data_IF_032776147909
#
_entry.id   IF_032776147909
#
_cell.length_a   1.000
_cell.length_b   1.000
_cell.length_c   1.000
_cell.angle_alpha   90.00
_cell.angle_beta   90.00
_cell.angle_gamma   90.00
#
_symmetry.space_group_name_H-M   'P 1'
#
loop_
_entity.id
_entity.type
_entity.pdbx_description
1 polymer ?
#
# COMPACT_ATOMS: atom_id res chain seq x y z
N UNK A 1 11.32 -37.20 12.92
CA UNK A 1 11.50 -35.86 12.82
C UNK A 1 11.00 -35.15 14.15
N UNK A 2 11.70 -34.45 14.77
CA UNK A 2 11.57 -33.77 16.07
C UNK A 2 10.63 -32.83 15.71
N UNK A 3 9.52 -32.88 16.25
CA UNK A 3 8.10 -31.52 15.62
C UNK A 3 8.79 -30.50 16.79
N UNK A 4 9.12 -29.47 15.67
CA UNK A 4 10.08 -28.00 15.90
C UNK A 4 8.45 -27.46 17.02
N UNK A 5 8.66 -26.83 18.00
CA UNK A 5 7.55 -26.79 18.79
C UNK A 5 7.49 -25.47 18.50
N UNK A 6 6.03 -25.21 18.83
CA UNK A 6 6.01 -23.54 18.45
C UNK A 6 6.43 -23.05 19.32
N UNK A 7 6.97 -21.57 18.97
CA UNK A 7 7.57 -20.49 19.59
C UNK A 7 6.59 -19.68 20.72
N UNK A 8 7.53 -20.06 21.65
CA UNK A 8 6.99 -19.40 23.23
C UNK A 8 6.54 -18.05 22.88
N UNK A 9 5.42 -17.72 23.32
CA UNK A 9 4.72 -16.74 23.36
C UNK A 9 4.38 -16.02 24.23
N UNK A 10 4.93 -14.69 24.92
CA UNK A 10 4.82 -14.39 26.22
C UNK A 10 4.22 -12.95 25.86
N UNK A 11 3.46 -12.35 26.78
CA UNK A 11 2.64 -11.19 26.83
C UNK A 11 2.99 -10.85 28.17
N UNK A 12 3.38 -9.38 28.11
CA UNK A 12 3.22 -8.37 28.86
C UNK A 12 1.85 -8.40 29.87
N UNK A 13 2.26 -7.56 31.11
CA UNK A 13 0.71 -7.37 31.90
C UNK A 13 -0.27 -6.69 30.31
N UNK A 14 0.37 -5.34 30.07
CA UNK A 14 -0.02 -4.35 29.27
C UNK A 14 -0.70 -4.75 28.03
N UNK A 15 -0.13 -5.36 27.26
CA UNK A 15 -0.20 -6.27 26.27
C UNK A 15 -1.65 -7.24 26.55
N UNK A 16 -1.73 -7.81 27.32
CA UNK A 16 -2.55 -8.83 28.16
C UNK A 16 -4.03 -8.47 27.98
N UNK A 17 -3.87 -7.24 28.83
CA UNK A 17 -4.96 -6.62 28.86
C UNK A 17 -5.56 -5.22 27.64
N UNK A 18 -4.74 -4.97 27.21
CA UNK A 18 -5.53 -4.48 25.76
C UNK A 18 -6.05 -5.78 24.70
N UNK A 19 -5.25 -6.99 24.52
CA UNK A 19 -6.52 -7.61 23.88
C UNK A 19 -7.40 -8.26 25.12
N UNK A 20 -7.45 -8.27 26.22
CA UNK A 20 -9.18 -8.65 26.53
C UNK A 20 -10.26 -7.57 26.39
N UNK A 21 -9.34 -6.68 26.47
CA UNK A 21 -10.04 -4.76 26.40
C UNK A 21 -10.60 -5.04 24.49
N UNK A 22 -9.54 -5.57 23.82
CA UNK A 22 -10.57 -5.79 22.20
C UNK A 22 -11.65 -6.77 22.41
N UNK A 23 -11.57 -7.84 22.83
CA UNK A 23 -12.71 -8.82 22.95
C UNK A 23 -14.00 -8.48 23.52
N UNK A 24 -13.92 -7.55 24.53
CA UNK A 24 -15.01 -6.83 25.28
C UNK A 24 -15.50 -5.64 24.59
N UNK A 25 -14.95 -5.40 23.41
CA UNK A 25 -15.20 -4.16 22.46
C UNK A 25 -16.57 -4.26 21.83
N UNK A 26 -17.62 -3.67 21.80
CA UNK A 26 -19.00 -4.21 21.06
C UNK A 26 -18.87 -3.65 19.72
N UNK A 27 -17.67 -2.74 18.99
CA UNK A 27 -17.48 -2.54 18.09
C UNK A 27 -16.36 -2.67 17.13
N UNK A 28 -15.41 -3.85 17.73
CA UNK A 28 -14.02 -4.92 17.12
C UNK A 28 -14.56 -5.29 16.21
N UNK A 29 -13.81 -4.96 15.05
CA UNK A 29 -13.78 -5.94 14.01
C UNK A 29 -13.75 -7.58 14.08
N UNK A 30 -14.32 -8.04 13.67
CA UNK A 30 -14.72 -9.91 13.83
C UNK A 30 -13.27 -10.33 13.99
N UNK A 31 -12.53 -10.33 12.64
CA UNK A 31 -11.09 -10.47 12.37
C UNK A 31 -9.82 -9.84 13.36
N UNK A 32 -10.04 -8.53 14.03
CA UNK A 32 -8.93 -8.07 15.07
C UNK A 32 -9.62 -9.06 16.36
N UNK A 33 -10.93 -9.45 16.44
CA UNK A 33 -11.42 -9.90 17.74
C UNK A 33 -10.27 -11.45 17.17
N UNK A 34 -10.69 -12.21 16.24
CA UNK A 34 -9.99 -13.60 15.68
C UNK A 34 -8.55 -13.30 16.35
N UNK A 35 -8.02 -12.57 15.65
CA UNK A 35 -6.50 -12.41 16.31
C UNK A 35 -6.54 -12.25 17.28
N UNK A 36 -6.82 -11.83 17.95
CA UNK A 36 -6.67 -11.44 19.74
C UNK A 36 -6.12 -12.97 20.42
N UNK A 37 -7.57 -13.49 20.06
CA UNK A 37 -7.94 -14.89 20.68
C UNK A 37 -7.00 -15.94 20.35
N UNK A 38 -6.32 -15.69 18.96
CA UNK A 38 -5.24 -16.60 18.68
C UNK A 38 -3.95 -16.29 19.45
N UNK A 39 -3.71 -14.91 19.54
CA UNK A 39 -2.35 -14.62 20.61
C UNK A 39 -2.77 -15.12 22.20
N UNK A 40 -3.93 -14.47 22.63
CA UNK A 40 -4.46 -15.23 24.20
C UNK A 40 -4.02 -17.09 24.06
N UNK A 41 -4.65 -17.21 23.35
CA UNK A 41 -4.85 -18.89 23.59
C UNK A 41 -3.26 -19.63 23.26
N UNK A 42 -2.26 -18.93 22.53
CA UNK A 42 -0.96 -18.83 21.94
C UNK A 42 -0.15 -18.81 23.78
N UNK A 43 -0.14 -17.79 24.20
CA UNK A 43 0.53 -17.47 25.41
C UNK A 43 -0.16 -18.58 26.53
N UNK A 44 -1.68 -18.81 26.80
CA UNK A 44 -1.98 -20.11 27.52
C UNK A 44 -1.02 -21.33 27.26
N UNK A 45 -0.28 -21.59 26.01
CA UNK A 45 0.25 -22.61 25.60
C UNK A 45 -0.05 -23.47 25.08
N UNK A 46 -1.23 -23.82 24.33
CA UNK A 46 -1.77 -23.91 23.24
C UNK A 46 -1.25 -23.96 21.97
N UNK A 47 -1.10 -25.03 21.32
CA UNK A 47 -0.20 -25.35 20.10
C UNK A 47 -1.33 -24.96 18.53
N UNK A 48 -0.67 -24.95 17.63
CA UNK A 48 -0.85 -24.16 16.44
C UNK A 48 -2.52 -25.04 15.47
N UNK A 49 -2.58 -26.18 16.06
CA UNK A 49 -3.44 -27.42 16.15
C UNK A 49 -4.52 -27.29 16.55
N UNK A 50 -3.89 -27.19 18.35
CA UNK A 50 -5.58 -26.56 19.33
C UNK A 50 -6.25 -25.83 18.70
N UNK A 51 -5.20 -24.21 18.78
CA UNK A 51 -5.83 -22.66 18.39
C UNK A 51 -6.90 -23.09 17.12
N UNK A 52 -6.34 -23.81 16.46
CA UNK A 52 -6.94 -24.34 15.09
C UNK A 52 -8.25 -24.75 15.03
N UNK A 53 -8.53 -25.67 16.22
CA UNK A 53 -9.66 -26.44 16.20
C UNK A 53 -10.32 -25.58 17.26
N UNK A 54 -10.29 -25.03 18.19
CA UNK A 54 -10.74 -24.19 19.34
C UNK A 54 -11.66 -22.88 18.24
N UNK A 55 -11.08 -22.15 17.41
CA UNK A 55 -11.39 -21.25 16.72
C UNK A 55 -12.02 -21.36 15.75
N UNK A 56 -11.89 -22.66 15.29
CA UNK A 56 -12.67 -23.20 13.71
C UNK A 56 -11.39 -22.27 12.49
N UNK A 57 -10.47 -22.36 12.69
CA UNK A 57 -9.57 -22.05 11.86
C UNK A 57 -8.36 -23.01 11.44
N UNK A 58 -7.53 -22.56 10.35
CA UNK A 58 -6.13 -23.24 10.06
C UNK A 58 -5.31 -23.25 10.02
N UNK A 59 -4.66 -24.00 10.66
CA UNK A 59 -3.26 -24.30 11.82
C UNK A 59 -2.64 -23.24 11.00
N UNK A 60 -2.48 -22.94 9.58
CA UNK A 60 -1.72 -21.98 9.06
C UNK A 60 -2.04 -20.49 9.24
N UNK A 61 -2.86 -19.87 9.27
CA UNK A 61 -3.18 -18.95 9.98
C UNK A 61 -3.07 -18.57 11.56
N UNK A 62 -3.11 -20.11 12.56
CA UNK A 62 -3.05 -19.68 13.69
C UNK A 62 -1.59 -19.20 13.61
N UNK A 63 -0.54 -20.21 13.01
CA UNK A 63 0.97 -19.56 12.64
C UNK A 63 1.58 -18.55 12.30
N UNK A 64 0.23 -18.39 11.16
CA UNK A 64 0.82 -16.45 10.57
C UNK A 64 0.53 -15.66 12.31
N UNK A 65 -0.29 -15.37 12.64
CA UNK A 65 -0.63 -14.55 13.56
C UNK A 65 0.28 -14.80 14.88
N UNK A 66 0.61 -15.64 14.75
CA UNK A 66 1.95 -15.77 15.89
C UNK A 66 3.06 -15.08 15.85
N UNK A 67 3.30 -15.94 14.93
CA UNK A 67 5.01 -15.28 13.88
C UNK A 67 4.63 -14.26 13.68
N UNK A 68 3.96 -13.55 13.30
CA UNK A 68 3.86 -12.10 13.33
C UNK A 68 3.90 -10.74 14.45
N UNK A 69 2.94 -11.73 15.35
CA UNK A 69 3.14 -10.92 16.66
C UNK A 69 4.39 -10.83 17.18
N UNK A 70 5.39 -12.32 17.03
CA UNK A 70 6.39 -12.30 17.50
C UNK A 70 7.63 -11.39 16.93
N UNK A 71 7.01 -11.04 15.15
CA UNK A 71 8.39 -9.94 14.45
C UNK A 71 7.71 -8.84 14.89
N UNK A 72 6.51 -8.52 15.25
CA UNK A 72 6.28 -6.77 15.63
C UNK A 72 6.29 -6.46 17.19
N UNK A 73 6.80 -7.54 17.87
CA UNK A 73 7.05 -6.66 19.09
C UNK A 73 8.41 -6.80 19.68
N UNK A 74 9.47 -6.72 18.51
CA UNK A 74 10.51 -6.24 18.39
C UNK A 74 10.54 -4.59 17.76
N UNK A 75 9.07 -4.06 17.32
CA UNK A 75 9.22 -2.69 17.30
C UNK A 75 8.35 -1.67 18.06
N UNK A 76 8.35 -2.14 18.97
CA UNK A 76 7.02 -1.37 20.38
C UNK A 76 5.92 -0.68 19.35
N UNK A 77 5.54 -1.38 19.08
CA UNK A 77 3.93 -1.00 17.93
C UNK A 77 3.17 -1.00 19.14
N UNK A 78 1.40 -0.10 18.97
CA UNK A 78 0.41 -0.76 19.58
C UNK A 78 -0.15 -2.06 19.49
N UNK A 79 -0.86 -2.32 20.37
CA UNK A 79 -1.40 -4.23 20.28
C UNK A 79 -2.14 -4.10 18.55
N UNK A 80 -3.13 -2.94 18.59
CA UNK A 80 -3.90 -2.70 17.38
C UNK A 80 -3.05 -3.10 16.44
N UNK A 81 -2.08 -2.13 15.98
CA UNK A 81 -1.79 -2.58 14.67
C UNK A 81 -0.43 -3.42 14.63
N UNK A 82 -0.50 -4.28 15.30
CA UNK A 82 0.46 -5.59 15.35
C UNK A 82 -1.23 -6.67 14.92
N UNK A 83 -2.21 -6.27 14.67
CA UNK A 83 -3.47 -7.12 14.46
C UNK A 83 -4.27 -6.94 13.50
N UNK A 84 -3.56 -5.51 12.80
CA UNK A 84 -3.86 -4.84 11.42
C UNK A 84 -2.96 -5.76 10.37
N UNK A 85 -3.76 -6.05 9.08
CA UNK A 85 -3.47 -6.57 7.79
C UNK A 85 -2.38 -5.34 7.85
N UNK A 86 -1.21 -5.70 7.15
CA UNK A 86 -0.20 -4.76 5.87
C UNK A 86 -0.81 -4.50 5.12
N UNK A 87 -0.44 -3.18 4.78
CA UNK A 87 -0.82 -2.79 3.22
C UNK A 87 -0.01 -3.32 2.40
N UNK A 88 -1.99 -3.75 1.73
CA UNK A 88 -1.05 -5.04 0.29
C UNK A 88 -0.24 -3.94 -0.39
N UNK A 89 0.51 -4.65 -0.90
CA UNK A 89 1.48 -4.17 -1.97
C UNK A 89 0.90 -3.69 -3.39
N UNK A 90 -0.36 -4.00 -3.28
CA UNK A 90 -1.23 -3.34 -4.48
C UNK A 90 -0.72 -4.13 -5.79
N UNK A 91 -1.27 -3.91 -6.79
CA UNK A 91 -1.05 -3.79 -8.34
C UNK A 91 0.49 -3.48 -8.58
N UNK A 92 1.67 -4.37 -8.83
CA UNK A 92 2.71 -3.97 -9.40
C UNK A 92 2.54 -2.02 -10.41
N UNK A 93 2.99 -1.22 -10.62
CA UNK A 93 2.57 -0.58 -11.48
C UNK A 93 2.97 -0.93 -12.66
N UNK A 94 1.90 -0.11 -13.66
CA UNK A 94 2.38 -0.28 -15.28
C UNK A 94 3.02 -0.24 -16.11
N UNK A 95 3.53 1.14 -15.28
CA UNK A 95 4.65 2.02 -16.34
C UNK A 95 6.06 2.15 -15.00
N UNK A 96 7.14 2.07 -16.00
CA UNK A 96 8.67 2.30 -14.67
C UNK A 96 8.69 3.50 -14.43
N UNK A 97 9.56 4.23 -13.40
CA UNK A 97 9.67 5.44 -13.19
C UNK A 97 10.24 5.92 -14.22
N UNK A 98 10.91 5.70 -14.60
CA UNK A 98 11.81 6.52 -16.01
C UNK A 98 10.75 7.08 -17.03
N UNK A 99 9.89 6.10 -17.99
CA UNK A 99 8.67 6.06 -18.46
C UNK A 99 7.96 7.63 -18.25
N UNK A 100 7.59 7.10 -16.76
CA UNK A 100 6.74 8.43 -16.25
C UNK A 100 7.36 9.51 -15.76
N UNK A 101 8.94 9.80 -15.49
CA UNK A 101 9.44 11.04 -15.79
C UNK A 101 9.79 11.26 -17.46
N UNK A 102 9.56 10.41 -17.84
CA UNK A 102 9.89 11.10 -19.33
C UNK A 102 8.43 12.01 -20.34
N UNK A 103 7.52 11.04 -19.86
CA UNK A 103 6.18 11.75 -19.56
C UNK A 103 5.88 13.03 -19.60
N UNK A 104 6.49 13.50 -18.38
CA UNK A 104 6.62 14.51 -17.20
C UNK A 104 7.37 15.57 -18.50
N UNK A 105 8.86 14.88 -18.50
CA UNK A 105 9.92 15.88 -19.14
C UNK A 105 8.96 16.44 -20.95
N UNK A 106 8.15 15.47 -21.58
CA UNK A 106 7.57 15.82 -22.75
C UNK A 106 6.78 16.72 -22.59
N UNK A 107 5.81 16.17 -21.21
CA UNK A 107 4.29 17.39 -21.15
C UNK A 107 5.21 18.72 -20.44
N UNK A 108 6.10 19.03 -20.27
CA UNK A 108 6.71 20.26 -20.17
C UNK A 108 7.72 21.31 -20.86
N UNK A 109 7.59 20.21 -22.11
CA UNK A 109 8.09 20.76 -23.68
C UNK A 109 7.34 21.71 -24.58
N UNK A 110 7.87 22.39 -25.69
CA UNK A 110 6.88 22.98 -26.48
C UNK A 110 6.86 21.98 -27.49
N UNK A 111 5.42 21.63 -27.69
CA UNK A 111 4.89 20.42 -29.08
C UNK A 111 5.29 20.91 -30.67
N UNK A 112 6.02 22.24 -30.81
CA UNK A 112 7.12 22.68 -31.91
C UNK A 112 7.95 21.91 -32.17
N UNK A 113 8.74 21.79 -30.78
CA UNK A 113 10.34 21.10 -30.45
C UNK A 113 9.87 19.55 -31.24
N UNK A 114 8.56 18.57 -31.42
CA UNK A 114 8.73 17.45 -31.95
C UNK A 114 7.83 17.42 -33.28
N UNK A 115 7.37 18.66 -33.66
CA UNK A 115 6.62 19.09 -35.01
C UNK A 115 5.51 18.98 -35.24
N UNK A 116 4.72 19.07 -33.77
CA UNK A 116 3.41 19.00 -33.99
C UNK A 116 2.67 20.31 -33.88
N UNK A 117 1.54 20.62 -34.68
CA UNK A 117 0.99 21.76 -35.19
C UNK A 117 0.18 21.97 -34.25
N UNK A 118 -0.16 22.20 -32.84
CA UNK A 118 -0.74 22.05 -31.88
C UNK A 118 -0.11 22.98 -30.62
N UNK A 119 -0.40 24.08 -30.45
CA UNK A 119 -0.29 25.11 -29.21
C UNK A 119 0.04 24.38 -27.81
N UNK A 120 -0.82 23.53 -27.31
CA UNK A 120 -0.58 22.74 -26.02
C UNK A 120 -0.67 21.33 -26.19
N UNK A 121 0.03 20.53 -25.37
CA UNK A 121 -0.08 19.28 -25.46
C UNK A 121 -1.24 18.66 -24.82
N UNK A 122 -2.00 17.87 -25.61
CA UNK A 122 -3.34 17.30 -25.33
C UNK A 122 -2.58 15.82 -24.32
N UNK A 123 -3.51 15.17 -23.58
CA UNK A 123 -3.15 13.62 -23.00
C UNK A 123 -3.06 12.65 -24.03
N UNK A 124 -3.81 12.74 -25.43
CA UNK A 124 -3.74 11.97 -26.40
C UNK A 124 -2.74 12.29 -27.03
N UNK A 125 -2.26 13.42 -27.58
CA UNK A 125 -1.11 13.54 -28.38
C UNK A 125 0.37 13.27 -27.51
N UNK A 126 0.37 13.73 -26.15
CA UNK A 126 1.38 12.90 -25.07
C UNK A 126 1.66 11.44 -25.41
N UNK A 127 0.22 10.21 -25.46
CA UNK A 127 0.06 9.40 -25.43
C UNK A 127 0.76 8.65 -26.77
N UNK A 128 0.04 9.35 -28.12
CA UNK A 128 0.71 9.26 -29.12
C UNK A 128 2.41 9.19 -29.13
N UNK A 129 2.93 10.82 -28.78
CA UNK A 129 4.39 10.99 -29.04
C UNK A 129 5.57 10.20 -28.18
N UNK A 130 4.42 10.03 -26.56
CA UNK A 130 5.51 8.79 -25.81
C UNK A 130 5.24 7.28 -26.95
N UNK A 131 4.27 6.99 -27.54
CA UNK A 131 4.27 5.53 -28.45
C UNK A 131 5.50 5.39 -29.91
N UNK A 132 5.06 7.02 -30.30
CA UNK A 132 6.35 7.36 -31.44
C UNK A 132 7.84 7.34 -31.08
N UNK A 133 8.09 7.91 -29.57
CA UNK A 133 9.50 7.90 -29.22
C UNK A 133 9.76 6.21 -28.59
N UNK A 134 9.32 5.63 -29.13
CA UNK A 134 9.41 4.23 -28.14
C UNK A 134 9.33 3.76 -26.93
N UNK A 135 8.90 4.90 -25.65
CA UNK A 135 8.90 4.66 -24.62
C UNK A 135 8.17 4.08 -24.36
N UNK A 136 7.25 3.61 -24.82
CA UNK A 136 5.66 2.69 -24.21
C UNK A 136 5.22 1.92 -25.65
N UNK A 137 4.84 0.84 -25.22
CA UNK A 137 4.18 0.47 -26.54
C UNK A 137 2.90 0.66 -26.75
N UNK A 138 2.10 0.69 -25.54
CA UNK A 138 0.73 1.38 -25.33
C UNK A 138 0.35 2.17 -24.52
N UNK A 139 -0.26 3.35 -23.86
CA UNK A 139 -0.78 3.99 -23.26
C UNK A 139 -1.91 4.85 -23.28
N UNK A 140 -3.06 4.65 -22.44
CA UNK A 140 -4.55 5.26 -22.89
C UNK A 140 -4.03 6.85 -22.11
N UNK A 141 -4.45 7.83 -23.06
CA UNK A 141 -4.80 8.90 -23.13
C UNK A 141 -5.23 9.26 -21.48
N UNK A 142 -6.11 8.99 -21.11
CA UNK A 142 -6.54 9.03 -19.50
C UNK A 142 -5.52 8.49 -18.82
N UNK A 143 -5.16 7.68 -18.61
CA UNK A 143 -3.93 7.39 -17.87
C UNK A 143 -2.77 8.29 -18.00
N UNK A 144 -2.59 8.79 -19.12
CA UNK A 144 -1.56 10.14 -19.15
C UNK A 144 -1.80 11.37 -18.05
N UNK A 145 -3.65 11.27 -18.52
CA UNK A 145 -4.28 12.51 -17.47
C UNK A 145 -4.25 12.67 -16.05
N UNK A 146 -4.61 10.83 -15.60
CA UNK A 146 -4.04 10.51 -14.25
C UNK A 146 -2.86 11.08 -14.03
N UNK A 147 -1.85 10.84 -14.52
CA UNK A 147 -0.24 10.90 -14.07
C UNK A 147 0.05 12.15 -14.09
N UNK A 148 -0.54 12.86 -15.21
CA UNK A 148 -0.24 14.55 -15.13
C UNK A 148 -0.99 15.06 -13.64
N UNK A 149 -1.93 14.37 -13.86
CA UNK A 149 -2.90 15.14 -12.33
C UNK A 149 -2.13 14.82 -11.21
N UNK A 150 -1.74 13.76 -10.69
CA UNK A 150 -0.56 13.09 -9.57
C UNK A 150 0.29 13.76 -9.47
N UNK A 151 0.85 14.74 -10.69
CA UNK A 151 2.52 15.67 -10.54
C UNK A 151 1.94 16.65 -10.52
N UNK A 152 0.09 17.21 -10.58
CA UNK A 152 -0.23 18.64 -11.03
C UNK A 152 0.19 19.32 -12.04
N UNK A 153 1.02 18.49 -12.85
CA UNK A 153 1.35 19.24 -14.27
C UNK A 153 0.08 19.58 -15.01
N UNK A 154 -0.27 20.55 -15.94
CA UNK A 154 -1.46 21.21 -16.43
C UNK A 154 -0.77 21.67 -18.05
N UNK A 155 -0.38 21.19 -18.74
CA UNK A 155 0.68 20.90 -20.07
C UNK A 155 -0.84 21.98 -21.07
N UNK A 156 -1.94 22.24 -20.40
CA UNK A 156 -2.56 23.13 -21.38
C UNK A 156 -2.84 24.34 -20.84
N UNK A 157 -2.48 24.73 -19.62
CA UNK A 157 -2.07 25.75 -19.23
C UNK A 157 -1.12 26.71 -18.86
N UNK A 158 -1.38 27.95 -19.15
CA UNK A 158 -0.19 28.57 -19.15
C UNK A 158 -0.18 29.82 -18.14
N UNK A 159 0.52 30.04 -17.09
CA UNK A 159 0.61 30.59 -15.96
C UNK A 159 1.50 32.12 -16.43
N UNK A 160 0.79 33.12 -16.66
CA UNK A 160 1.26 34.62 -16.84
C UNK A 160 1.04 35.55 -16.08
N UNK A 161 1.61 36.46 -15.60
CA UNK A 161 1.09 37.80 -15.30
C UNK A 161 0.52 38.88 -15.77
N UNK A 162 -0.94 39.60 -15.74
CA UNK A 162 -1.67 39.90 -16.08
C UNK A 162 -1.17 41.72 -16.06
N UNK A 163 -0.78 41.78 -14.94
CA UNK A 163 -0.17 43.11 -13.99
C UNK A 163 1.38 42.30 -13.05
N UNK A 164 2.57 43.03 -13.70
CA UNK A 164 4.28 42.98 -13.00
C UNK A 164 3.37 43.07 -11.32
N UNK A 165 4.10 42.63 -10.48
CA UNK A 165 4.20 42.36 -9.46
C UNK A 165 4.65 43.84 -9.09
N UNK A 166 4.19 44.52 -7.84
CA UNK A 166 4.86 46.03 -7.48
C UNK A 166 5.94 45.79 -7.14
N UNK A 167 7.12 46.79 -7.64
CA UNK A 167 8.84 46.83 -7.26
C UNK A 167 8.87 46.94 -6.06
#
# INVERSE_FOLDING_TARGET
>A
MAKLAPKLLTLSECEREELEKLLNRRSAPQQIVLRAKIILLAEEGNNNREIGRELNITRVMARRWRDRWLELSLRSLPVIERLVDSERRGKPATFSMEQVVELFALACSQPEDYGRPISHWTSRELAEEMVKQGIVESISPRHVGRLLEEAQIKPHQNRYWLTPPPR
#
